data_IF_510724986328
#
_entry.id   IF_510724986328
#
_cell.length_a   1.000
_cell.length_b   1.000
_cell.length_c   1.000
_cell.angle_alpha   90.00
_cell.angle_beta   90.00
_cell.angle_gamma   90.00
#
_symmetry.space_group_name_H-M   'P 1'
#
loop_
_entity.id
_entity.type
_entity.pdbx_description
1 polymer ?
#
# COMPACT_ATOMS: atom_id res chain seq x y z
N UNK A 1 4.67 27.91 3.86
CA UNK A 1 5.16 26.59 3.22
C UNK A 1 5.38 25.90 4.90
N UNK A 2 4.62 24.76 5.86
CA UNK A 2 4.68 23.98 6.24
C UNK A 2 6.19 23.04 6.15
N UNK A 3 6.86 23.57 6.85
CA UNK A 3 7.89 22.46 7.39
C UNK A 3 7.66 21.43 7.91
N UNK A 4 7.43 19.83 7.20
CA UNK A 4 7.33 18.96 7.95
C UNK A 4 8.51 18.15 8.79
N UNK A 5 9.25 18.48 9.98
CA UNK A 5 10.25 17.76 9.96
C UNK A 5 9.88 16.27 10.84
N UNK A 6 10.26 15.09 9.71
CA UNK A 6 10.18 13.63 10.24
C UNK A 6 11.32 13.17 11.33
N UNK A 7 10.59 13.06 12.60
CA UNK A 7 12.37 12.62 13.60
C UNK A 7 11.71 10.81 13.69
N UNK A 8 12.85 10.54 12.73
CA UNK A 8 13.11 8.83 12.36
C UNK A 8 13.80 8.40 13.78
N UNK A 9 12.77 7.86 14.84
CA UNK A 9 13.31 7.04 16.14
C UNK A 9 14.65 6.34 15.53
N UNK A 10 15.96 6.61 16.05
CA UNK A 10 17.03 5.73 15.83
C UNK A 10 16.88 4.23 16.51
N UNK A 11 16.35 3.46 16.18
CA UNK A 11 16.34 2.15 16.48
C UNK A 11 17.51 1.62 15.80
N UNK A 12 19.22 1.41 15.82
CA UNK A 12 19.95 0.75 15.56
C UNK A 12 19.77 -0.61 14.60
N UNK A 13 18.67 -1.04 14.01
CA UNK A 13 19.14 -2.42 13.60
C UNK A 13 19.60 -1.82 12.29
N UNK A 14 20.73 -2.61 11.58
CA UNK A 14 21.25 -2.39 10.59
C UNK A 14 20.38 -2.62 9.08
N UNK A 15 19.24 -1.96 9.18
CA UNK A 15 18.53 -2.01 8.10
C UNK A 15 18.77 -1.05 7.20
N UNK A 16 19.88 -1.55 5.92
CA UNK A 16 19.71 -0.72 4.89
C UNK A 16 18.42 -0.55 3.81
N UNK A 17 18.17 0.76 3.59
CA UNK A 17 16.97 0.73 3.00
C UNK A 17 17.07 1.94 2.02
N UNK A 18 16.22 2.13 1.17
CA UNK A 18 15.98 3.36 0.29
C UNK A 18 14.72 4.19 0.41
N UNK A 19 14.64 5.49 0.73
CA UNK A 19 13.21 6.06 0.12
C UNK A 19 14.19 6.78 -0.66
N UNK A 20 12.12 7.14 -1.74
CA UNK A 20 12.14 7.88 -2.79
C UNK A 20 11.66 8.65 -1.91
N UNK A 21 11.57 10.14 -2.49
CA UNK A 21 11.29 11.34 -2.34
C UNK A 21 11.01 12.49 -3.58
N UNK A 22 10.39 12.70 -3.88
CA UNK A 22 9.79 13.63 -5.10
C UNK A 22 8.90 14.49 -4.65
N UNK A 23 9.33 16.13 -5.25
CA UNK A 23 8.41 17.30 -5.64
C UNK A 23 7.08 16.79 -6.05
N UNK A 24 6.28 17.02 -6.00
CA UNK A 24 4.24 16.84 -6.68
C UNK A 24 4.67 17.46 -8.60
N UNK A 25 5.38 18.03 -8.77
CA UNK A 25 5.78 18.70 -10.10
C UNK A 25 6.31 17.42 -10.89
N UNK A 26 7.04 16.77 -10.02
CA UNK A 26 7.27 15.52 -11.12
C UNK A 26 6.52 14.49 -11.63
N UNK A 27 5.43 14.54 -11.05
CA UNK A 27 4.47 13.72 -11.47
C UNK A 27 3.24 14.32 -12.33
N UNK A 28 2.96 15.61 -11.78
CA UNK A 28 1.91 16.71 -12.14
C UNK A 28 1.01 16.51 -13.75
N UNK A 29 1.98 16.34 -14.92
CA UNK A 29 1.78 16.51 -16.14
C UNK A 29 1.61 14.74 -16.43
N UNK A 30 2.26 14.00 -16.26
CA UNK A 30 2.26 12.57 -16.48
C UNK A 30 1.13 11.79 -16.00
N UNK A 31 0.55 10.48 -16.88
CA UNK A 31 -0.15 9.65 -16.33
C UNK A 31 -0.31 9.50 -15.28
N UNK A 32 1.04 9.08 -14.45
CA UNK A 32 1.18 8.53 -13.11
C UNK A 32 0.56 9.74 -12.32
N UNK A 33 0.75 10.94 -12.73
CA UNK A 33 0.12 12.08 -11.56
C UNK A 33 -1.14 11.50 -11.69
N UNK A 34 -1.85 11.62 -12.44
CA UNK A 34 -3.52 11.43 -12.83
C UNK A 34 -3.86 9.90 -11.93
N UNK A 35 -2.74 8.82 -11.99
CA UNK A 35 -3.50 7.66 -11.50
C UNK A 35 -2.72 6.96 -10.24
N UNK A 36 -2.31 7.81 -9.55
CA UNK A 36 -1.20 7.61 -8.74
C UNK A 36 -2.22 7.05 -6.92
N UNK A 37 -3.54 7.88 -7.33
CA UNK A 37 -3.97 8.35 -5.97
C UNK A 37 -5.12 6.11 -6.34
N UNK A 38 -4.95 6.35 -7.10
CA UNK A 38 -6.12 4.46 -7.51
C UNK A 38 -5.37 3.72 -6.81
N UNK A 39 -4.17 3.89 -6.34
CA UNK A 39 -3.55 2.78 -5.81
C UNK A 39 -4.02 2.64 -3.87
N UNK A 40 -4.88 1.18 -3.96
CA UNK A 40 -5.18 1.36 -2.36
C UNK A 40 -4.49 1.38 -1.37
N UNK A 41 -3.14 0.71 -1.78
CA UNK A 41 -2.02 0.49 -0.41
C UNK A 41 -1.45 1.75 0.07
N UNK A 42 -1.73 2.80 -0.34
CA UNK A 42 -1.84 4.18 0.08
C UNK A 42 -2.62 3.99 1.03
N UNK A 43 -3.72 3.73 1.47
CA UNK A 43 -4.68 3.85 2.46
C UNK A 43 -4.47 2.55 3.76
N UNK A 44 -3.87 1.45 3.32
CA UNK A 44 -3.45 0.44 4.54
C UNK A 44 -2.36 1.39 5.40
N UNK A 45 -2.71 0.84 6.71
CA UNK A 45 -2.06 0.59 8.08
C UNK A 45 -0.79 0.26 7.90
N UNK A 46 0.42 0.82 9.21
CA UNK A 46 1.51 0.60 8.75
C UNK A 46 2.14 -0.74 9.25
N UNK A 47 0.69 -1.67 10.01
CA UNK A 47 1.09 -2.79 10.14
C UNK A 47 0.58 -3.53 9.08
N UNK A 48 0.13 -3.75 7.96
CA UNK A 48 0.18 -3.73 6.62
C UNK A 48 1.37 -3.86 5.61
N UNK A 49 2.55 -3.47 5.80
CA UNK A 49 3.17 -3.48 4.91
C UNK A 49 3.64 -4.66 3.91
N UNK A 50 3.83 -3.99 2.50
CA UNK A 50 4.58 -5.37 1.70
C UNK A 50 5.67 -6.13 2.18
N UNK A 51 5.35 -7.30 2.17
CA UNK A 51 6.41 -8.11 2.38
C UNK A 51 6.63 -8.79 1.07
N UNK A 52 7.96 -8.73 0.18
CA UNK A 52 8.51 -8.73 -0.32
C UNK A 52 9.38 -10.35 -0.18
N UNK A 53 9.59 -11.04 -1.53
CA UNK A 53 10.42 -12.18 -1.75
C UNK A 53 11.54 -11.83 -2.35
N UNK A 54 12.61 -12.57 -1.89
CA UNK A 54 14.22 -11.81 -2.21
C UNK A 54 14.34 -11.55 -3.81
N UNK A 55 13.29 -11.88 -4.84
CA UNK A 55 13.59 -11.93 -5.92
C UNK A 55 12.60 -10.51 -6.70
N UNK A 56 11.88 -10.23 -5.47
CA UNK A 56 10.94 -9.24 -5.81
C UNK A 56 11.73 -7.78 -5.46
N UNK A 57 12.22 -8.00 -4.19
CA UNK A 57 13.24 -6.81 -3.59
C UNK A 57 14.66 -6.50 -4.68
N UNK A 58 14.98 -7.36 -5.19
CA UNK A 58 16.25 -7.28 -5.84
C UNK A 58 15.74 -6.61 -7.49
N UNK A 59 14.42 -7.14 -7.78
CA UNK A 59 13.51 -6.65 -9.03
C UNK A 59 13.40 -5.01 -8.74
N UNK A 60 12.51 -4.76 -7.72
CA UNK A 60 12.50 -2.94 -7.34
C UNK A 60 13.89 -2.33 -6.46
N UNK A 61 15.01 -2.84 -6.24
CA UNK A 61 16.37 -2.29 -5.84
C UNK A 61 17.20 -2.23 -7.57
N UNK A 62 16.53 -2.63 -8.31
CA UNK A 62 17.23 -2.53 -9.49
C UNK A 62 16.48 -1.52 -10.44
N UNK A 63 15.21 -0.68 -10.01
CA UNK A 63 14.56 0.21 -10.83
C UNK A 63 14.92 1.29 -9.54
N UNK A 64 15.43 1.20 -8.39
CA UNK A 64 15.60 2.64 -7.64
C UNK A 64 16.99 2.91 -8.10
N UNK A 65 17.92 1.51 -8.56
CA UNK A 65 19.51 2.24 -8.81
C UNK A 65 19.20 2.71 -10.02
N UNK A 66 18.35 2.48 -11.03
CA UNK A 66 18.43 3.23 -12.07
C UNK A 66 17.54 4.54 -12.01
N UNK A 67 16.91 4.72 -11.12
CA UNK A 67 16.54 6.32 -10.76
C UNK A 67 17.29 6.93 -10.18
N UNK A 68 18.06 6.89 -9.24
CA UNK A 68 19.31 7.35 -8.84
C UNK A 68 20.30 7.33 -10.06
N UNK A 69 20.41 6.65 -10.69
CA UNK A 69 21.25 6.57 -12.22
C UNK A 69 20.88 8.06 -12.97
N UNK A 70 19.53 8.04 -13.33
CA UNK A 70 19.13 9.41 -13.50
C UNK A 70 19.02 11.10 -12.77
N UNK A 71 19.01 10.66 -11.73
CA UNK A 71 19.36 11.60 -10.71
C UNK A 71 20.67 12.11 -10.96
N UNK A 72 21.86 11.64 -11.29
CA UNK A 72 23.48 11.86 -10.93
C UNK A 72 24.14 11.93 -12.42
N UNK A 73 23.09 11.65 -13.66
CA UNK A 73 23.25 12.21 -15.05
C UNK A 73 22.82 13.88 -15.40
N UNK A 74 23.00 14.03 -16.31
CA UNK A 74 22.93 15.55 -16.70
C UNK A 74 21.21 15.58 -16.65
N UNK A 75 20.42 16.26 -16.34
CA UNK A 75 18.86 16.06 -16.47
C UNK A 75 18.70 16.74 -17.64
N UNK A 76 17.69 16.17 -17.89
CA UNK A 76 16.61 16.93 -19.27
C UNK A 76 15.53 16.07 -19.28
N UNK A 77 14.52 16.30 -19.70
CA UNK A 77 13.19 16.05 -20.03
C UNK A 77 13.31 14.65 -20.06
N UNK A 78 13.59 13.71 -20.75
CA UNK A 78 14.18 12.34 -21.47
C UNK A 78 14.05 11.66 -19.44
N UNK A 79 14.95 12.01 -18.94
CA UNK A 79 15.96 11.96 -17.45
C UNK A 79 14.55 11.98 -16.79
N UNK A 80 13.74 12.75 -16.69
CA UNK A 80 12.27 12.97 -15.96
C UNK A 80 11.52 11.71 -16.54
N UNK A 81 10.89 12.35 -17.73
CA UNK A 81 10.20 11.14 -17.91
C UNK A 81 10.80 9.77 -17.85
N UNK A 82 12.05 9.18 -17.60
CA UNK A 82 12.36 8.04 -17.52
C UNK A 82 12.35 7.40 -15.52
N UNK A 83 12.46 8.32 -15.10
CA UNK A 83 12.38 8.88 -13.11
C UNK A 83 10.95 8.43 -13.19
N UNK A 84 10.17 9.19 -13.89
CA UNK A 84 8.42 8.75 -13.54
C UNK A 84 7.65 7.41 -14.20
N UNK A 85 8.43 7.09 -15.53
CA UNK A 85 8.13 5.46 -15.42
C UNK A 85 8.55 4.52 -14.71
N UNK A 86 9.81 4.97 -14.09
CA UNK A 86 10.53 3.59 -13.23
C UNK A 86 9.51 3.59 -12.09
N UNK A 87 8.92 4.51 -11.08
CA UNK A 87 8.08 4.99 -10.19
C UNK A 87 6.82 4.33 -10.55
N UNK A 88 6.31 4.58 -11.48
CA UNK A 88 4.90 3.99 -11.93
C UNK A 88 5.34 2.41 -12.12
N UNK A 89 6.27 2.29 -12.56
CA UNK A 89 6.84 0.84 -12.64
C UNK A 89 6.58 0.17 -11.21
N UNK A 90 7.72 1.12 -10.12
CA UNK A 90 7.99 0.35 -8.94
C UNK A 90 6.29 0.49 -8.24
N UNK A 91 5.51 1.51 -8.54
CA UNK A 91 3.99 1.22 -8.02
C UNK A 91 3.13 -0.24 -8.27
N UNK A 92 3.20 0.00 -9.82
CA UNK A 92 2.27 -1.10 -10.31
C UNK A 92 2.94 -2.92 -9.81
N UNK A 93 4.01 -2.68 -9.86
CA UNK A 93 4.84 -3.93 -9.04
C UNK A 93 4.26 -4.34 -7.84
N UNK A 94 5.19 -2.98 -6.71
CA UNK A 94 3.96 -3.22 -5.62
C UNK A 94 2.73 -3.76 -5.58
N UNK A 95 1.87 -3.14 -6.09
CA UNK A 95 0.12 -3.46 -6.11
C UNK A 95 0.06 -5.30 -6.66
N UNK A 96 0.71 -5.65 -7.68
CA UNK A 96 1.21 -6.96 -7.99
C UNK A 96 1.22 -7.96 -6.48
N UNK A 97 2.37 -7.33 -6.18
CA UNK A 97 2.87 -7.84 -4.74
C UNK A 97 2.04 -8.46 -3.99
N UNK A 98 0.89 -7.06 -3.78
CA UNK A 98 -0.21 -6.86 -2.56
C UNK A 98 -0.82 -7.84 -2.81
N UNK A 99 -1.13 -7.99 -4.01
CA UNK A 99 -2.15 -8.95 -5.05
C UNK A 99 -1.97 -10.79 -4.52
N UNK A 100 -0.57 -10.60 -4.85
CA UNK A 100 -0.12 -12.06 -4.69
C UNK A 100 -0.14 -12.31 -2.97
N UNK A 101 0.12 -11.55 -1.70
CA UNK A 101 -0.21 -12.10 -0.70
C UNK A 101 -1.21 -12.23 -0.06
N UNK A 102 -2.41 -11.72 -0.27
CA UNK A 102 -3.24 -12.08 -0.44
C UNK A 102 -3.73 -13.81 -1.00
N UNK A 103 -3.31 -14.14 -2.07
CA UNK A 103 -3.73 -15.15 -2.76
C UNK A 103 -2.79 -16.08 -2.15
N UNK A 104 -1.22 -16.15 -1.52
CA UNK A 104 -0.43 -16.82 -0.86
C UNK A 104 -0.42 -17.23 0.56
N UNK A 105 -1.61 -16.21 1.17
CA UNK A 105 -1.48 -16.57 2.82
C UNK A 105 -3.18 -16.64 3.25
N UNK A 106 -3.85 -17.99 2.13
CA UNK A 106 -5.29 -18.30 1.84
C UNK A 106 -5.50 -19.17 3.95
N UNK A 107 -4.94 -19.56 4.22
CA UNK A 107 -4.86 -19.82 5.47
C UNK A 107 -4.94 -19.07 6.56
N UNK A 108 -4.29 -17.90 6.73
CA UNK A 108 -4.68 -16.51 7.19
C UNK A 108 -5.92 -16.12 6.93
N UNK A 109 -6.09 -15.77 5.78
CA UNK A 109 -7.31 -14.94 5.48
C UNK A 109 -8.28 -15.77 5.63
N UNK A 110 -8.12 -17.29 5.95
CA UNK A 110 -9.75 -17.71 5.99
C UNK A 110 -10.02 -17.34 7.31
N UNK A 111 -8.95 -17.35 9.16
CA UNK A 111 -9.21 -17.14 9.87
C UNK A 111 -9.94 -15.73 10.17
N UNK A 112 -9.37 -14.53 9.14
CA UNK A 112 -10.04 -13.73 9.07
C UNK A 112 -11.40 -12.96 8.43
N UNK A 113 -12.01 -14.09 7.74
CA UNK A 113 -12.99 -14.05 7.36
C UNK A 113 -14.22 -14.66 8.45
N UNK A 114 -13.79 -15.53 8.84
CA UNK A 114 -14.37 -16.66 10.23
C UNK A 114 -14.72 -15.29 10.93
N UNK A 115 -13.49 -14.45 11.46
CA UNK A 115 -14.02 -13.29 12.72
C UNK A 115 -14.48 -12.14 11.74
N UNK A 116 -14.54 -11.88 10.43
CA UNK A 116 -15.26 -11.22 9.70
C UNK A 116 -16.89 -11.31 9.44
N UNK A 117 -17.15 -13.00 9.78
CA UNK A 117 -18.47 -13.85 9.49
C UNK A 117 -19.20 -13.43 10.85
N UNK A 118 -18.17 -13.83 11.78
CA UNK A 118 -18.57 -13.68 13.40
C UNK A 118 -18.98 -12.21 13.97
N UNK A 119 -18.01 -11.28 13.33
CA UNK A 119 -18.57 -9.81 13.93
C UNK A 119 -19.83 -9.84 13.32
N UNK A 120 -20.05 -9.58 12.14
CA UNK A 120 -21.47 -9.08 11.17
C UNK A 120 -22.72 -10.09 12.01
N UNK A 121 -22.13 -11.49 12.51
CA UNK A 121 -23.53 -11.99 13.03
C UNK A 121 -23.34 -11.14 14.58
N UNK A 122 -22.87 -10.91 15.17
CA UNK A 122 -22.93 -10.45 16.25
C UNK A 122 -23.30 -9.02 16.66
N UNK A 123 -23.22 -8.18 15.28
CA UNK A 123 -24.03 -7.35 15.03
C UNK A 123 -25.10 -7.01 14.60
N UNK A 124 -25.42 -8.27 13.50
CA UNK A 124 -27.11 -8.54 13.49
C UNK A 124 -27.80 -8.87 14.38
N UNK A 125 -27.44 -9.90 15.81
CA UNK A 125 -28.25 -10.39 16.84
C UNK A 125 -28.08 -9.63 17.57
N UNK A 126 -27.80 -8.34 17.73
CA UNK A 126 -28.51 -7.77 18.94
C UNK A 126 -30.32 -7.00 18.51
N UNK A 127 -30.52 -6.75 19.17
CA UNK A 127 -32.27 -6.76 19.09
C UNK A 127 -32.83 -5.41 18.62
N UNK A 128 -31.81 -4.51 18.42
CA UNK A 128 -31.98 -2.96 18.36
C UNK A 128 -31.71 -2.71 16.44
N UNK A 129 -31.79 -3.62 15.66
CA UNK A 129 -31.42 -2.94 14.22
C UNK A 129 -32.31 -2.39 13.73
N UNK A 130 -33.62 -1.55 14.31
CA UNK A 130 -34.09 -0.44 14.15
C UNK A 130 -33.28 0.92 14.03
N UNK A 131 -32.91 0.94 15.42
CA UNK A 131 -31.43 2.06 15.07
C UNK A 131 -30.17 2.06 15.22
N UNK A 132 -29.34 0.79 14.83
CA UNK A 132 -27.93 0.33 14.09
C UNK A 132 -28.18 0.20 12.93
N UNK A 133 -27.32 1.65 12.15
CA UNK A 133 -26.92 1.49 11.07
C UNK A 133 -26.30 0.28 10.30
N UNK A 134 -25.71 -0.35 9.07
CA UNK A 134 -25.25 -1.31 8.49
C UNK A 134 -23.97 -0.52 8.92
N UNK A 135 -22.95 -1.69 9.29
CA UNK A 135 -21.44 -1.36 9.93
C UNK A 135 -20.49 -0.75 8.46
N UNK A 136 -19.70 0.42 8.60
CA UNK A 136 -19.02 0.85 7.61
C UNK A 136 -17.52 -0.25 7.43
N UNK A 137 -17.14 -0.19 6.29
CA UNK A 137 -15.90 -0.77 5.74
C UNK A 137 -14.84 -0.76 6.47
N UNK A 138 -14.92 0.56 7.18
CA UNK A 138 -13.78 0.77 8.57
C UNK A 138 -14.36 0.37 9.24
N UNK A 139 -15.40 0.51 10.04
CA UNK A 139 -15.76 -0.10 11.20
C UNK A 139 -15.11 -1.84 11.19
N UNK A 140 -15.72 -2.32 10.21
CA UNK A 140 -15.73 -3.63 10.30
C UNK A 140 -13.77 -3.91 10.16
N UNK A 141 -13.29 -3.46 9.51
CA UNK A 141 -11.60 -3.23 9.66
C UNK A 141 -10.94 -2.76 10.66
N UNK A 142 -11.34 -2.20 11.92
CA UNK A 142 -10.98 -1.58 12.80
C UNK A 142 -11.83 -2.87 13.51
N UNK A 143 -12.24 -3.35 13.53
CA UNK A 143 -13.09 -4.82 14.63
C UNK A 143 -12.06 -6.15 14.47
N UNK A 144 -11.47 -6.10 12.86
CA UNK A 144 -10.48 -6.98 12.88
C UNK A 144 -8.75 -5.97 12.79
N UNK A 145 -8.61 -5.34 13.72
CA UNK A 145 -7.34 -4.54 13.77
C UNK A 145 -6.68 -4.48 12.18
N UNK A 146 -7.17 -4.39 11.05
CA UNK A 146 -6.80 -3.74 10.19
C UNK A 146 -7.82 -2.73 9.42
N UNK A 147 -6.87 -2.18 8.18
CA UNK A 147 -7.76 -1.05 7.39
C UNK A 147 -9.05 -1.43 6.52
N UNK A 148 -9.83 -0.28 6.71
CA UNK A 148 -11.00 -0.94 6.10
C UNK A 148 -10.67 -0.91 4.02
N UNK A 149 -9.59 -0.14 4.03
CA UNK A 149 -8.60 -0.33 2.08
C UNK A 149 -8.05 -2.31 2.30
N UNK A 150 -8.01 -2.47 2.87
CA UNK A 150 -6.90 -3.88 3.42
C UNK A 150 -8.12 -4.79 3.34
N UNK A 151 -9.15 -4.68 4.28
CA UNK A 151 -10.36 -5.33 4.23
C UNK A 151 -10.81 -5.56 2.88
N UNK A 152 -11.64 -4.72 2.26
CA UNK A 152 -11.60 -4.68 1.42
C UNK A 152 -11.28 -5.44 -0.18
N UNK A 153 -9.89 -5.05 0.03
CA UNK A 153 -8.98 -5.78 -1.14
C UNK A 153 -8.97 -7.41 -0.40
N UNK A 154 -8.69 -7.82 0.65
CA UNK A 154 -8.85 -8.98 0.48
C UNK A 154 -9.77 -9.92 0.42
N UNK A 155 -11.45 -8.99 0.59
CA UNK A 155 -12.30 -9.54 0.40
C UNK A 155 -12.59 -9.96 -1.22
N UNK A 156 -12.14 -8.38 -2.05
CA UNK A 156 -12.57 -8.77 -3.46
C UNK A 156 -11.58 -10.08 -4.21
N UNK A 157 -10.20 -10.51 -3.50
CA UNK A 157 -9.29 -11.42 -4.00
C UNK A 157 -10.21 -13.18 -3.80
N UNK A 158 -11.15 -13.18 -2.42
CA UNK A 158 -12.12 -14.02 -2.20
C UNK A 158 -13.47 -14.38 -2.43
N UNK A 159 -14.20 -13.53 -3.22
CA UNK A 159 -14.98 -13.50 -4.21
C UNK A 159 -15.49 -13.33 -5.38
#
# INVERSE_FOLDING_TARGET
GQVATFTVPQQERDSQGWVILFHPDLIRSSELGKTIHQYSFFKYDTNEALHLAEKEKQFLNALVDTIEQEIHQNMDRHSQDLMVQNLETILKYSARYYDRQFYTRTPMHQGILAQFDDYLRGWFATEDLSEKCIPTVEACGQALHMSGSYLSDLLRTET
#
